data_IF_190076899275
#
_entry.id   IF_190076899275
#
_cell.length_a   1.000
_cell.length_b   1.000
_cell.length_c   1.000
_cell.angle_alpha   90.00
_cell.angle_beta   90.00
_cell.angle_gamma   90.00
#
_symmetry.space_group_name_H-M   'P 1'
#
loop_
_entity.id
_entity.type
_entity.pdbx_description
1 polymer ?
#
# COMPACT_ATOMS: atom_id res chain seq x y z
N UNK A 1 6.24 -3.64 17.12
CA UNK A 1 5.34 -3.64 16.40
C UNK A 1 6.05 -3.10 14.70
N UNK A 2 5.63 -4.35 14.10
CA UNK A 2 6.20 -4.06 12.78
C UNK A 2 5.53 -4.35 11.80
N UNK A 3 4.72 -3.02 11.30
CA UNK A 3 3.89 -3.14 9.91
C UNK A 3 4.99 -3.80 8.74
N UNK A 4 4.30 -4.96 8.20
CA UNK A 4 5.29 -5.46 6.86
C UNK A 4 3.70 -4.88 5.47
N UNK A 5 4.21 -4.28 4.58
CA UNK A 5 3.71 -4.19 3.70
C UNK A 5 3.79 -4.64 2.31
N UNK A 6 3.42 -5.91 1.89
CA UNK A 6 3.48 -6.15 0.40
C UNK A 6 2.49 -5.25 -0.67
N UNK A 7 3.19 -4.90 -1.54
CA UNK A 7 2.27 -4.19 -2.79
C UNK A 7 2.78 -4.64 -4.24
N UNK A 8 1.61 -4.92 -4.77
CA UNK A 8 1.64 -5.70 -5.87
C UNK A 8 0.69 -4.26 -7.46
N UNK A 9 1.79 -4.32 -8.00
CA UNK A 9 0.66 -3.59 -8.94
C UNK A 9 -0.02 -4.72 -10.11
N UNK A 10 -1.18 -4.46 -10.51
CA UNK A 10 -1.82 -5.38 -11.43
C UNK A 10 -1.95 -4.21 -12.38
N UNK A 11 -1.18 -4.63 -13.60
CA UNK A 11 -0.80 -3.88 -14.98
C UNK A 11 -2.36 -3.82 -16.06
N UNK A 12 -3.07 -5.25 -15.28
CA UNK A 12 -4.65 -5.59 -16.35
C UNK A 12 -5.45 -4.88 -16.07
N UNK A 13 -5.85 -4.77 -14.51
CA UNK A 13 -6.90 -3.67 -14.12
C UNK A 13 -6.29 -2.51 -13.79
N UNK A 14 -5.22 -2.12 -14.31
CA UNK A 14 -4.49 -0.54 -13.26
C UNK A 14 -4.84 -0.56 -11.66
N UNK A 15 -4.57 -1.80 -11.12
CA UNK A 15 -4.99 -1.82 -9.69
C UNK A 15 -3.74 -1.74 -8.78
N UNK A 16 -3.44 -1.15 -7.81
CA UNK A 16 -1.95 -1.54 -6.75
C UNK A 16 -3.22 -2.24 -6.19
N UNK A 17 -2.62 -3.44 -5.57
CA UNK A 17 -2.80 -4.44 -4.70
C UNK A 17 -2.03 -4.18 -3.43
N UNK A 18 -2.75 -4.08 -2.10
CA UNK A 18 -1.61 -3.65 -0.99
C UNK A 18 -2.10 -4.81 0.22
N UNK A 19 -1.30 -5.88 1.00
CA UNK A 19 -1.35 -6.12 1.58
C UNK A 19 -0.82 -6.09 2.91
N UNK A 20 -1.46 -5.35 3.81
CA UNK A 20 -0.94 -4.50 5.30
C UNK A 20 -0.66 -6.17 6.27
N UNK A 21 0.48 -6.71 6.61
CA UNK A 21 0.25 -7.55 7.61
C UNK A 21 0.76 -7.29 9.28
N UNK A 22 0.25 -6.78 10.13
CA UNK A 22 0.71 -6.10 11.41
C UNK A 22 -0.87 -5.49 11.88
N UNK A 23 -0.01 -4.56 12.44
CA UNK A 23 -1.25 -3.38 13.40
C UNK A 23 -0.74 -2.53 12.83
N UNK A 24 -2.33 -1.88 11.74
CA UNK A 24 -2.12 -0.44 11.72
C UNK A 24 -2.08 0.97 12.62
N UNK A 25 -1.48 1.38 13.63
CA UNK A 25 -1.54 2.17 14.84
C UNK A 25 -0.90 3.73 14.45
N UNK A 26 -1.03 5.02 15.33
CA UNK A 26 -0.76 5.83 14.97
C UNK A 26 0.95 5.96 14.44
N UNK A 27 1.24 5.22 15.06
CA UNK A 27 3.17 4.63 14.96
C UNK A 27 3.23 4.16 13.48
N UNK A 28 2.27 3.44 12.96
CA UNK A 28 2.84 2.53 11.62
C UNK A 28 1.94 3.00 10.15
N UNK A 29 0.88 4.00 10.97
CA UNK A 29 0.40 4.77 10.06
C UNK A 29 1.01 5.75 9.03
N UNK A 30 2.03 6.37 8.92
CA UNK A 30 2.93 7.08 8.42
C UNK A 30 3.40 6.15 7.12
N UNK A 31 3.71 4.83 7.99
CA UNK A 31 4.60 3.80 6.89
C UNK A 31 4.10 3.63 5.70
N UNK A 32 2.93 3.07 6.46
CA UNK A 32 1.14 2.75 5.06
C UNK A 32 1.28 4.29 4.12
N UNK A 33 1.12 5.69 4.97
CA UNK A 33 1.13 6.69 3.64
C UNK A 33 2.52 6.74 2.53
N UNK A 34 3.32 6.32 2.83
CA UNK A 34 4.22 6.50 1.85
C UNK A 34 4.52 5.52 1.16
N UNK A 35 4.07 4.27 1.34
CA UNK A 35 4.25 3.22 0.72
C UNK A 35 2.69 3.52 -1.00
N UNK A 36 1.73 3.64 0.44
CA UNK A 36 0.31 4.61 -0.98
C UNK A 36 0.59 5.32 -1.64
N UNK A 37 1.39 6.22 -1.03
CA UNK A 37 2.26 7.93 -1.81
C UNK A 37 2.88 7.42 -3.19
N UNK A 38 3.73 6.45 -2.66
CA UNK A 38 5.22 6.25 -3.69
C UNK A 38 4.44 5.35 -4.80
N UNK A 39 3.34 4.50 -4.64
CA UNK A 39 2.66 3.51 -5.50
C UNK A 39 1.55 4.40 -6.80
N UNK A 40 0.94 5.52 -6.04
CA UNK A 40 0.26 6.37 -7.05
C UNK A 40 1.58 7.13 -7.56
N UNK A 41 2.57 7.43 -7.07
CA UNK A 41 3.22 8.13 -7.99
C UNK A 41 4.08 7.32 -9.01
N UNK A 42 4.40 6.20 -8.98
CA UNK A 42 4.51 5.55 -10.00
C UNK A 42 3.74 4.71 -11.21
N UNK A 43 2.82 4.46 -10.46
CA UNK A 43 0.97 4.58 -11.33
C UNK A 43 0.36 4.99 -10.97
N UNK A 44 -0.58 6.05 -11.37
CA UNK A 44 -1.86 6.69 -11.37
C UNK A 44 -2.78 5.21 -11.50
N UNK A 45 -3.39 5.17 -10.57
CA UNK A 45 -4.39 3.59 -10.86
C UNK A 45 -5.32 3.68 -9.07
N UNK A 46 -5.95 2.62 -9.17
CA UNK A 46 -6.91 2.08 -8.05
C UNK A 46 -6.00 1.66 -6.89
N UNK A 47 -6.24 1.94 -5.18
CA UNK A 47 -6.11 0.89 -4.63
C UNK A 47 -6.82 -0.22 -3.81
N UNK A 48 -6.26 -0.99 -3.82
CA UNK A 48 -7.50 -1.96 -3.51
C UNK A 48 -6.47 -2.79 -2.02
N UNK A 49 -6.96 -2.48 -0.95
CA UNK A 49 -6.33 -2.77 0.57
C UNK A 49 -7.02 -4.10 1.03
N UNK A 50 -6.52 -5.57 1.52
CA UNK A 50 -7.05 -6.03 2.19
C UNK A 50 -6.54 -6.74 3.35
#
# INVERSE_FOLDING_TARGET
>A
MSLDINIKFNEDDNIWVVYPKGEIDIYTSPELKEVLTEALNENNGDILID
#
